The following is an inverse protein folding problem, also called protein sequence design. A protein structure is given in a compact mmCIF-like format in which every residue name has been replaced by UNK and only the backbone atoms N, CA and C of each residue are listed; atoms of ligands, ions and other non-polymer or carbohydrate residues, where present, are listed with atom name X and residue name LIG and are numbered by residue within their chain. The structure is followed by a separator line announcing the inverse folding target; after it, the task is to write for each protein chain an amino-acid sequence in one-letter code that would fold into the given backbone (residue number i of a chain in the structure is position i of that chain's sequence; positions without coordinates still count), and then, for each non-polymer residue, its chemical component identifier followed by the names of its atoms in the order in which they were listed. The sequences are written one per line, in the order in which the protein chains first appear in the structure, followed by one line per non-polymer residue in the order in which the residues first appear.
data_IF_441059381967
#
_entry.id   IF_441059381967
#
_cell.length_a   1.000
_cell.length_b   1.000
_cell.length_c   1.000
_cell.angle_alpha   90.00
_cell.angle_beta   90.00
_cell.angle_gamma   90.00
#
_symmetry.space_group_name_H-M   'P 1'
#
loop_
_entity.id
_entity.type
_entity.pdbx_description
1 polymer ?
#
# COMPACT_ATOMS: atom_id res chain seq x y z
N UNK A 1 60.13 -20.63 -0.91
CA UNK A 1 58.53 -21.00 -0.96
C UNK A 1 57.44 -20.61 -0.26
N UNK A 2 56.84 -19.78 -0.40
CA UNK A 2 56.12 -19.50 0.64
C UNK A 2 54.37 -18.95 0.04
N UNK A 3 53.25 -19.99 0.12
CA UNK A 3 52.18 -19.90 -0.38
C UNK A 3 51.17 -19.00 0.47
N UNK A 4 50.85 -17.59 -0.48
CA UNK A 4 49.76 -16.81 -0.17
C UNK A 4 48.42 -17.77 0.05
N UNK A 5 47.77 -17.66 1.03
CA UNK A 5 46.41 -18.10 1.35
C UNK A 5 45.59 -17.20 -0.03
N UNK A 6 44.75 -18.53 -0.58
CA UNK A 6 43.87 -17.68 -1.57
C UNK A 6 42.62 -16.88 -0.81
N UNK A 7 42.02 -16.07 -1.40
CA UNK A 7 40.97 -14.72 -0.87
C UNK A 7 39.77 -15.99 -0.52
N UNK A 8 39.06 -15.60 0.53
CA UNK A 8 37.86 -16.51 0.55
C UNK A 8 36.79 -16.34 -0.25
N UNK A 9 35.85 -17.22 -0.76
CA UNK A 9 35.10 -17.43 -1.38
C UNK A 9 34.11 -16.95 -1.00
N UNK A 10 33.09 -15.95 -1.93
CA UNK A 10 31.99 -15.18 -2.26
C UNK A 10 31.21 -16.18 -1.33
N UNK A 11 30.87 -16.05 -0.14
CA UNK A 11 29.56 -17.00 0.10
C UNK A 11 28.04 -16.93 -0.62
N UNK A 12 27.31 -17.95 -1.12
CA UNK A 12 26.47 -17.96 -1.38
C UNK A 12 25.17 -16.62 -0.86
N UNK A 13 24.14 -16.10 -1.52
CA UNK A 13 23.57 -15.35 -0.96
C UNK A 13 22.87 -16.05 0.16
N UNK A 14 22.68 -15.17 0.90
CA UNK A 14 21.82 -15.81 2.25
C UNK A 14 20.53 -15.38 1.80
N UNK A 15 19.08 -16.22 2.66
CA UNK A 15 17.88 -16.30 2.52
C UNK A 15 17.41 -14.77 2.08
N UNK A 16 16.75 -14.15 1.36
CA UNK A 16 15.69 -13.39 1.08
C UNK A 16 15.70 -12.95 2.96
N UNK A 17 16.28 -11.86 3.43
CA UNK A 17 15.90 -11.40 4.27
C UNK A 17 14.78 -10.33 4.54
N UNK A 18 13.76 -10.48 5.43
CA UNK A 18 12.35 -10.23 5.07
C UNK A 18 12.83 -8.49 5.53
N UNK A 19 11.83 -8.12 4.70
CA UNK A 19 11.76 -6.43 4.79
C UNK A 19 10.09 -5.89 4.84
N UNK A 20 10.25 -4.14 6.13
CA UNK A 20 9.23 -3.60 5.93
C UNK A 20 8.51 -3.36 4.31
N UNK A 21 8.82 -3.44 3.23
CA UNK A 21 7.96 -3.13 1.97
C UNK A 21 6.96 -3.76 1.29
N UNK A 22 6.30 -4.85 2.36
CA UNK A 22 4.93 -4.97 1.57
C UNK A 22 4.87 -5.44 3.41
N UNK A 23 4.34 -5.06 3.95
CA UNK A 23 3.93 -5.44 5.62
C UNK A 23 2.58 -6.39 5.41
N UNK A 24 2.05 -6.68 4.46
CA UNK A 24 0.70 -7.09 4.60
C UNK A 24 0.70 -8.09 3.32
N UNK A 25 1.68 -8.13 2.87
CA UNK A 25 1.56 -9.71 1.48
C UNK A 25 2.59 -10.66 2.34
N UNK A 26 1.70 -11.59 2.30
CA UNK A 26 2.70 -12.98 1.74
C UNK A 26 2.60 -13.03 0.29
N UNK A 27 3.82 -12.89 -0.41
CA UNK A 27 4.38 -12.83 -1.55
C UNK A 27 3.90 -11.49 -2.92
N UNK A 28 4.56 -11.33 -3.36
CA UNK A 28 4.27 -10.57 -4.59
C UNK A 28 3.82 -11.13 -5.40
N UNK A 29 1.91 -10.43 -5.63
CA UNK A 29 1.20 -11.71 -6.97
C UNK A 29 1.57 -11.01 -8.22
N UNK A 30 2.51 -10.24 -8.98
CA UNK A 30 3.54 -10.44 -9.58
C UNK A 30 4.41 -11.99 -10.17
N UNK A 31 4.21 -13.10 -8.93
CA UNK A 31 5.01 -14.01 -9.60
C UNK A 31 3.87 -15.03 -10.41
N UNK A 32 3.51 -14.66 -11.48
CA UNK A 32 2.94 -16.08 -12.44
C UNK A 32 1.90 -15.61 -13.02
N UNK A 33 0.63 -14.79 -12.51
CA UNK A 33 -0.69 -14.58 -12.79
C UNK A 33 -0.60 -14.15 -14.41
N UNK A 34 -1.03 -14.77 -15.22
CA UNK A 34 -0.55 -14.54 -17.18
C UNK A 34 -1.73 -13.41 -16.82
N UNK A 35 -2.56 -13.24 -16.06
CA UNK A 35 -4.28 -12.30 -16.20
C UNK A 35 -3.43 -10.90 -15.90
N UNK A 36 -2.56 -10.88 -15.34
CA UNK A 36 -2.25 -9.41 -14.41
C UNK A 36 -1.29 -8.97 -15.88
N UNK A 37 -0.64 -9.78 -16.80
CA UNK A 37 0.42 -8.91 -17.84
C UNK A 37 0.01 -8.30 -18.69
N UNK A 38 -1.70 -8.33 -19.01
CA UNK A 38 -2.20 -7.54 -20.33
C UNK A 38 -2.79 -6.49 -19.56
N UNK A 39 -2.53 -6.47 -17.88
CA UNK A 39 -2.75 -4.74 -17.33
C UNK A 39 -1.97 -3.55 -17.99
N UNK A 40 -2.78 -2.61 -18.00
CA UNK A 40 -1.57 -1.78 -18.21
C UNK A 40 -0.74 -1.27 -16.24
N UNK A 41 0.24 -0.79 -16.58
CA UNK A 41 1.21 -0.97 -15.51
C UNK A 41 0.37 0.04 -14.10
N UNK A 42 -0.65 0.59 -14.22
CA UNK A 42 -1.08 1.83 -13.46
C UNK A 42 -2.31 0.60 -12.88
N UNK A 43 -2.81 0.10 -13.71
CA UNK A 43 -3.76 -1.07 -13.63
C UNK A 43 -3.87 -2.04 -12.33
N UNK A 44 -2.41 -2.46 -13.06
CA UNK A 44 -2.02 -3.70 -11.94
C UNK A 44 -1.49 -3.34 -10.70
N UNK A 45 -1.25 -2.32 -10.67
CA UNK A 45 -1.24 -1.36 -9.61
C UNK A 45 -1.83 -1.43 -8.09
N UNK A 46 -3.50 -0.66 -9.03
CA UNK A 46 -4.59 -0.75 -8.94
C UNK A 46 -5.15 -2.51 -8.66
N UNK A 47 -4.99 -3.45 -9.35
CA UNK A 47 -6.04 -4.36 -8.99
C UNK A 47 -5.21 -5.04 -8.18
N UNK A 48 -3.79 -5.42 -7.62
CA UNK A 48 -2.96 -5.61 -6.74
C UNK A 48 -2.94 -5.05 -5.58
N UNK A 49 -3.39 -3.57 -5.22
CA UNK A 49 -3.59 -3.48 -4.14
C UNK A 49 -4.44 -3.96 -2.83
N UNK A 50 -3.41 -3.80 -1.45
CA UNK A 50 -4.35 -4.65 -0.22
C UNK A 50 -4.72 -4.38 0.66
N UNK A 51 -5.99 -4.01 -0.06
CA UNK A 51 -6.90 -2.80 0.70
C UNK A 51 -6.86 -1.54 0.82
N UNK A 52 -5.94 -0.99 0.30
CA UNK A 52 -5.50 0.61 -0.10
C UNK A 52 -6.03 1.43 -1.12
N UNK A 53 -6.90 0.55 -2.17
CA UNK A 53 -6.93 1.07 -3.45
C UNK A 53 -7.51 3.08 -3.35
N UNK A 54 -8.63 3.45 -2.02
CA UNK A 54 -8.81 4.59 -1.54
C UNK A 54 -7.47 5.42 -1.57
N UNK A 55 -6.63 5.28 -0.79
CA UNK A 55 -5.57 5.85 -0.56
C UNK A 55 -4.94 5.94 -1.96
N UNK A 56 -4.61 4.84 -2.51
CA UNK A 56 -3.66 5.03 -3.92
C UNK A 56 -4.81 6.27 -4.69
N UNK A 57 -5.84 6.29 -5.05
CA UNK A 57 -6.67 6.63 -5.92
C UNK A 57 -6.51 8.35 -5.49
N UNK A 58 -6.72 8.24 -4.21
CA UNK A 58 -6.34 9.54 -3.29
C UNK A 58 -4.98 10.38 -3.71
N UNK A 59 -3.82 9.81 -3.35
CA UNK A 59 -2.87 9.84 -3.35
C UNK A 59 -2.69 10.66 -5.02
N UNK A 60 -3.03 9.98 -6.03
CA UNK A 60 -2.58 9.83 -7.25
C UNK A 60 -3.42 11.19 -7.84
N UNK A 61 -4.18 11.49 -7.40
CA UNK A 61 -4.97 12.87 -7.74
C UNK A 61 -4.88 14.24 -6.50
N UNK A 62 -4.13 13.78 -5.90
CA UNK A 62 -3.96 15.00 -4.61
C UNK A 62 -5.57 15.61 -3.89
N UNK A 63 -6.38 14.31 -3.71
CA UNK A 63 -7.95 14.79 -3.54
C UNK A 63 -8.12 13.25 -2.76
N UNK A 64 -9.55 13.85 -1.60
CA UNK A 64 -9.85 13.19 -1.18
C UNK A 64 -10.91 12.01 -2.11
N UNK A 65 -10.80 11.13 -1.75
CA UNK A 65 -11.80 9.45 -1.87
C UNK A 65 -13.19 9.70 -1.08
N UNK A 66 -13.78 9.87 -1.52
CA UNK A 66 -15.13 9.38 -0.99
C UNK A 66 -15.79 7.84 -1.20
N UNK A 67 -16.28 7.44 0.13
CA UNK A 67 -16.66 6.07 -0.02
C UNK A 67 -18.20 6.12 0.37
N UNK A 68 -19.47 5.91 -0.23
CA UNK A 68 -20.52 6.18 -0.34
C UNK A 68 -21.19 4.78 -0.04
N UNK A 69 -21.77 4.50 1.27
CA UNK A 69 -22.25 3.13 0.99
C UNK A 69 -23.59 3.06 0.30
N UNK A 70 -23.98 1.92 -0.42
CA UNK A 70 -25.06 1.89 -1.22
C UNK A 70 -26.29 0.96 -0.26
N UNK A 71 -25.88 -0.11 0.17
CA UNK A 71 -26.58 -0.68 1.12
C UNK A 71 -25.60 -1.96 2.00
N UNK A 72 -25.84 -2.13 3.51
CA UNK A 72 -25.34 -3.17 3.99
C UNK A 72 -26.64 -3.78 4.89
N UNK A 73 -26.68 -4.76 4.74
CA UNK A 73 -27.32 -5.93 4.90
C UNK A 73 -26.86 -7.15 5.76
N UNK A 74 -27.37 -7.55 7.11
CA UNK A 74 -27.27 -8.42 7.52
C UNK A 74 -28.35 -10.12 6.79
N UNK A 75 -27.51 -10.76 6.04
CA UNK A 75 -28.29 -11.88 5.30
C UNK A 75 -28.56 -13.18 6.22
N UNK A 76 -27.61 -13.60 6.98
CA UNK A 76 -28.06 -14.12 8.11
C UNK A 76 -26.75 -14.13 9.60
N UNK A 77 -27.25 -15.04 10.78
CA UNK A 77 -26.02 -14.92 11.64
C UNK A 77 -25.00 -14.63 11.10
N UNK A 78 -23.97 -13.48 11.82
CA UNK A 78 -22.56 -13.39 11.23
C UNK A 78 -22.48 -12.99 9.67
N UNK A 79 -23.37 -13.18 8.78
CA UNK A 79 -23.17 -12.46 7.39
C UNK A 79 -24.08 -11.33 6.95
N UNK A 80 -23.14 -10.86 6.23
CA UNK A 80 -23.44 -9.62 5.33
C UNK A 80 -23.09 -9.54 4.21
N UNK A 81 -24.19 -8.58 3.40
CA UNK A 81 -23.72 -8.22 2.15
C UNK A 81 -23.76 -7.03 2.57
N UNK A 82 -22.79 -6.07 1.62
CA UNK A 82 -22.54 -5.22 1.13
C UNK A 82 -22.20 -4.39 -0.22
N UNK A 83 -22.75 -3.29 -0.63
CA UNK A 83 -22.50 -2.70 -1.91
C UNK A 83 -21.96 -1.31 -1.25
N UNK A 84 -21.07 -0.83 -1.74
CA UNK A 84 -20.27 1.00 -1.76
C UNK A 84 -19.94 1.15 -3.22
N UNK A 85 -19.98 2.79 -3.20
CA UNK A 85 -19.36 2.94 -4.53
C UNK A 85 -18.19 4.26 -4.27
N UNK A 86 -16.95 4.31 -4.39
CA UNK A 86 -15.72 5.14 -4.37
C UNK A 86 -15.97 6.11 -5.64
N UNK A 87 -16.30 7.56 -4.85
CA UNK A 87 -16.29 8.62 -5.60
C UNK A 87 -15.16 9.97 -5.59
N UNK A 88 -14.26 9.65 -6.45
CA UNK A 88 -13.30 10.78 -6.52
C UNK A 88 -13.75 12.31 -7.46
N UNK A 89 -13.71 13.45 -7.40
CA UNK A 89 -14.09 14.63 -7.93
C UNK A 89 -15.52 14.60 -8.03
N UNK A 90 -16.35 13.57 -7.19
CA UNK A 90 -17.72 14.21 -7.71
C UNK A 90 -18.29 13.23 -8.89
N UNK A 91 -17.27 12.16 -9.03
CA UNK A 91 -17.45 11.02 -10.03
C UNK A 91 -17.47 9.49 -9.93
N UNK A 92 -18.49 9.37 -9.82
CA UNK A 92 -18.54 7.28 -9.51
C UNK A 92 -17.29 6.49 -10.10
N UNK A 93 -16.04 6.12 -9.18
CA UNK A 93 -15.18 5.29 -10.57
C UNK A 93 -15.09 3.92 -9.64
N UNK A 94 -15.56 3.63 -9.09
CA UNK A 94 -15.49 2.26 -8.54
C UNK A 94 -16.94 1.99 -7.91
N UNK A 95 -17.58 0.65 -8.03
CA UNK A 95 -18.16 -0.08 -7.16
C UNK A 95 -17.41 -1.21 -7.23
N UNK A 96 -17.66 -1.52 -5.49
CA UNK A 96 -17.28 -2.78 -4.37
C UNK A 96 -18.36 -3.35 -4.26
N UNK A 97 -18.52 -5.00 -4.03
CA UNK A 97 -19.75 -5.78 -3.44
C UNK A 97 -19.02 -6.51 -2.78
N UNK A 98 -19.54 -6.84 -1.77
CA UNK A 98 -18.63 -8.04 -0.59
C UNK A 98 -19.70 -8.54 0.26
N UNK A 99 -19.16 -10.15 0.26
CA UNK A 99 -19.80 -10.86 1.21
C UNK A 99 -19.07 -10.58 2.65
N UNK A 100 -19.60 -10.45 3.46
CA UNK A 100 -18.76 -10.55 4.81
C UNK A 100 -19.07 -11.60 5.79
N UNK A 101 -18.54 -12.27 6.26
CA UNK A 101 -18.36 -13.40 7.54
C UNK A 101 -17.58 -13.38 8.35
N UNK A 102 -18.26 -13.31 9.76
CA UNK A 102 -18.11 -12.86 11.13
C UNK A 102 -17.91 -13.77 12.15
N UNK A 103 -16.89 -14.31 12.57
CA UNK A 103 -17.36 -15.67 13.49
C UNK A 103 -17.16 -15.08 14.45
N UNK A 104 -16.15 -14.48 15.28
CA UNK A 104 -16.11 -13.79 16.44
C UNK A 104 -17.40 -12.83 17.19
N UNK A 105 -17.15 -12.87 18.58
CA UNK A 105 -18.76 -12.34 18.95
C UNK A 105 -18.01 -10.83 19.30
N UNK A 106 -16.65 -10.62 19.89
CA UNK A 106 -16.74 -9.25 19.66
C UNK A 106 -16.48 -8.71 18.37
N UNK A 107 -16.46 -8.76 17.23
CA UNK A 107 -16.60 -8.38 15.85
C UNK A 107 -17.83 -8.20 15.83
N UNK A 108 -19.02 -8.98 15.95
CA UNK A 108 -20.81 -8.71 16.14
C UNK A 108 -21.12 -8.02 16.56
N UNK A 109 -20.54 -7.91 17.83
CA UNK A 109 -21.06 -6.50 18.89
C UNK A 109 -20.67 -4.95 18.63
N UNK A 110 -19.12 -5.25 18.04
CA UNK A 110 -18.77 -4.08 17.61
C UNK A 110 -19.34 -3.54 16.66
N UNK A 111 -20.26 -4.39 15.47
CA UNK A 111 -21.09 -3.68 14.57
C UNK A 111 -22.66 -3.45 14.80
N UNK A 112 -23.20 -4.19 15.68
CA UNK A 112 -24.40 -4.23 16.24
C UNK A 112 -25.05 -3.24 17.44
N UNK A 113 -23.85 -3.08 18.19
CA UNK A 113 -24.05 -2.13 19.29
C UNK A 113 -22.94 -0.71 19.05
N UNK A 114 -21.54 -0.97 19.06
CA UNK A 114 -20.45 -0.03 19.12
C UNK A 114 -20.81 0.89 17.68
N UNK A 115 -21.93 0.39 16.62
CA UNK A 115 -22.07 1.41 15.68
C UNK A 115 -20.85 1.20 14.63
N UNK A 116 -19.65 0.44 14.98
CA UNK A 116 -18.75 0.26 13.67
C UNK A 116 -18.56 -0.01 12.55
N UNK A 117 -18.33 0.79 11.52
CA UNK A 117 -18.99 0.07 10.08
C UNK A 117 -18.08 -1.26 9.87
N UNK A 118 -18.58 -1.88 9.04
CA UNK A 118 -17.74 -3.39 8.56
C UNK A 118 -16.21 -3.44 8.20
N UNK A 119 -15.55 -2.10 7.90
CA UNK A 119 -15.32 -1.94 6.94
C UNK A 119 -13.79 -1.27 7.83
N UNK A 120 -14.16 -1.05 9.27
CA UNK A 120 -13.29 -0.55 10.07
C UNK A 120 -13.08 -1.64 10.90
N UNK A 121 -13.38 -3.07 11.12
CA UNK A 121 -13.57 -3.80 11.65
C UNK A 121 -12.16 -3.98 12.36
N UNK A 122 -10.92 -4.50 11.05
CA UNK A 122 -9.53 -5.20 10.84
C UNK A 122 -9.06 -4.12 11.81
N UNK A 123 -9.35 -2.90 11.99
CA UNK A 123 -8.46 -1.45 12.45
C UNK A 123 -8.82 -1.48 13.80
N UNK A 124 -9.89 -1.28 13.57
CA UNK A 124 -10.52 -1.22 15.37
C UNK A 124 -10.32 -2.47 16.55
N UNK A 125 -10.12 -3.67 15.73
CA UNK A 125 -10.35 -4.68 16.32
C UNK A 125 -8.06 -5.15 16.39
N UNK A 126 -7.42 -4.17 15.78
CA UNK A 126 -6.21 -4.07 15.38
C UNK A 126 -5.51 -5.57 15.31
N UNK A 127 -6.59 -6.46 13.83
CA UNK A 127 -6.34 -7.77 13.32
C UNK A 127 -5.50 -7.31 11.75
N UNK A 128 -4.27 -7.93 11.76
CA UNK A 128 -3.55 -7.71 10.33
C UNK A 128 -4.38 -8.96 9.36
N UNK A 129 -4.61 -7.92 8.41
CA UNK A 129 -5.46 -8.30 7.47
C UNK A 129 -4.65 -9.14 6.21
N UNK A 130 -5.36 -10.64 5.87
CA UNK A 130 -4.29 -11.12 4.69
C UNK A 130 -5.15 -11.11 3.94
N UNK A 131 -4.75 -10.54 2.27
CA UNK A 131 -4.82 -10.40 1.19
C UNK A 131 -4.51 -11.44 0.19
N UNK A 132 -5.53 -11.92 -0.69
CA UNK A 132 -5.07 -12.81 -1.32
C UNK A 132 -6.00 -12.39 -2.86
N UNK A 133 -5.42 -12.48 -3.96
CA UNK A 133 -6.47 -11.98 -5.23
C UNK A 133 -6.70 -13.10 -5.21
N UNK A 134 -8.01 -13.64 -5.90
CA UNK A 134 -8.52 -14.55 -6.54
C UNK A 134 -8.76 -14.48 -8.24
N UNK A 135 -9.23 -13.17 -8.70
CA UNK A 135 -8.99 -12.88 -9.99
C UNK A 135 -8.85 -11.91 -10.41
N UNK A 136 -8.31 -10.96 -11.52
CA UNK A 136 -8.80 -9.81 -12.17
C UNK A 136 -9.12 -10.10 -13.38
N UNK A 137 -9.28 -8.62 -14.37
CA UNK A 137 -9.83 -9.12 -15.82
C UNK A 137 -10.34 -7.57 -16.28
N UNK A 138 -10.50 -7.39 -17.18
CA UNK A 138 -11.23 -6.57 -18.09
C UNK A 138 -12.58 -6.56 -18.66
N UNK A 139 -13.69 -5.80 -18.66
CA UNK A 139 -14.88 -6.20 -18.89
C UNK A 139 -14.93 -6.10 -20.49
N UNK A 140 -16.21 -6.61 -21.27
CA UNK A 140 -16.06 -6.32 -22.70
C UNK A 140 -15.69 -4.65 -23.15
N UNK A 141 -15.35 -4.30 -23.85
CA UNK A 141 -14.82 -3.23 -24.35
C UNK A 141 -14.03 -2.23 -23.61
N UNK A 142 -13.50 -2.52 -22.74
CA UNK A 142 -12.14 -2.47 -21.50
C UNK A 142 -12.54 -1.31 -20.50
N UNK A 143 -13.90 -0.47 -20.58
CA UNK A 143 -14.08 0.54 -20.16
C UNK A 143 -14.21 0.47 -18.49
N UNK A 144 -14.28 -0.60 -18.00
CA UNK A 144 -14.10 -1.45 -16.72
C UNK A 144 -12.72 -2.23 -16.37
N UNK A 145 -12.24 -2.55 -15.53
CA UNK A 145 -11.25 -3.33 -15.14
C UNK A 145 -12.03 -4.08 -13.55
N UNK A 146 -11.66 -5.11 -13.44
CA UNK A 146 -12.05 -5.67 -12.07
C UNK A 146 -11.20 -6.39 -11.36
N UNK A 147 -11.74 -6.95 -10.09
CA UNK A 147 -10.76 -7.52 -9.09
C UNK A 147 -11.80 -8.47 -8.18
N UNK A 148 -11.63 -9.95 -8.18
CA UNK A 148 -12.05 -10.46 -7.01
C UNK A 148 -10.91 -11.05 -6.14
N UNK A 149 -11.16 -10.50 -4.74
CA UNK A 149 -9.96 -10.95 -3.92
C UNK A 149 -10.91 -10.94 -2.34
N UNK A 150 -9.98 -11.92 -1.70
CA UNK A 150 -10.69 -12.26 -0.09
C UNK A 150 -9.54 -11.26 0.67
N UNK A 151 -9.79 -10.77 1.79
CA UNK A 151 -9.45 -10.08 2.66
C UNK A 151 -9.61 -10.82 4.16
N UNK A 152 -9.10 -11.42 4.63
CA UNK A 152 -8.99 -12.25 5.83
C UNK A 152 -8.34 -11.80 7.44
N UNK A 153 -8.88 -12.47 8.37
CA UNK A 153 -8.24 -12.05 9.36
C UNK A 153 -8.88 -13.11 10.24
N UNK A 154 -7.99 -12.92 11.75
CA UNK A 154 -9.07 -14.01 12.93
C UNK A 154 -10.51 -13.65 12.70
N UNK A 155 -10.91 -14.42 13.12
CA UNK A 155 -12.77 -13.91 12.85
C UNK A 155 -13.12 -13.49 11.96
N UNK A 156 -12.77 -12.70 10.73
CA UNK A 156 -13.41 -12.27 10.04
C UNK A 156 -13.00 -12.50 8.27
N UNK A 157 -13.74 -12.63 7.38
CA UNK A 157 -13.03 -13.29 6.49
C UNK A 157 -14.30 -12.09 4.99
N UNK A 158 -13.83 -11.33 4.29
CA UNK A 158 -14.37 -10.47 2.85
C UNK A 158 -13.98 -11.12 2.12
N UNK A 159 -15.18 -11.81 1.09
CA UNK A 159 -14.81 -11.74 -0.25
C UNK A 159 -15.17 -10.34 -1.08
N UNK A 160 -14.48 -9.83 -1.59
CA UNK A 160 -14.97 -8.84 -2.35
C UNK A 160 -14.64 -8.51 -4.10
N UNK A 161 -15.79 -8.30 -4.84
CA UNK A 161 -15.60 -8.13 -6.02
C UNK A 161 -15.30 -6.40 -6.46
N UNK A 162 -14.72 -6.14 -6.63
CA UNK A 162 -14.73 -4.51 -7.18
C UNK A 162 -14.41 -4.61 -8.60
N UNK A 163 -15.06 -3.66 -9.29
CA UNK A 163 -15.47 -2.70 -10.72
C UNK A 163 -14.78 -1.45 -10.55
N UNK A 164 -14.06 -1.21 -11.40
CA UNK A 164 -12.96 0.19 -11.21
C UNK A 164 -13.11 0.35 -13.03
N UNK A 165 -13.46 1.84 -13.26
CA UNK A 165 -13.49 2.66 -14.31
C UNK A 165 -11.79 2.68 -14.74
N UNK A 166 -11.64 2.20 -15.81
CA UNK A 166 -9.93 2.13 -16.67
C UNK A 166 -9.79 3.65 -17.08
N UNK A 167 -10.61 4.44 -17.00
CA UNK A 167 -10.09 5.92 -16.94
C UNK A 167 -9.79 6.44 -15.78
N UNK A 168 -9.81 5.76 -14.43
CA UNK A 168 -9.70 6.11 -13.16
C UNK A 168 -8.27 7.44 -12.85
N UNK A 169 -7.61 7.02 -13.61
CA UNK A 169 -6.23 8.19 -13.68
C UNK A 169 -6.69 9.29 -14.78
N UNK A 170 -7.33 9.60 -15.32
CA UNK A 170 -7.79 10.61 -16.30
C UNK A 170 -8.59 11.32 -15.63
N UNK A 171 -9.55 10.99 -14.63
CA UNK A 171 -10.52 11.69 -13.41
C UNK A 171 -10.23 13.39 -13.56
N UNK A 172 -11.36 13.78 -13.74
CA UNK A 172 -11.24 15.38 -13.05
C UNK A 172 -12.07 16.06 -12.21
N UNK A 173 -11.83 17.37 -11.82
CA UNK A 173 -13.23 17.97 -11.15
C UNK A 173 -14.29 17.82 -11.90
N UNK A 174 -15.64 17.65 -11.52
CA UNK A 174 -17.02 18.08 -12.07
C UNK A 174 -16.71 19.85 -11.82
N UNK A 175 -16.32 20.54 -13.19
CA UNK A 175 -16.73 21.42 -12.84
C UNK A 175 -18.23 21.59 -12.13
N UNK A 176 -18.23 22.34 -10.73
CA UNK A 176 -19.39 23.11 -10.67
C UNK A 176 -19.78 24.39 -11.87
N UNK A 177 -21.28 23.78 -12.22
CA UNK A 177 -22.00 24.76 -12.69
C UNK A 177 -22.14 25.77 -12.60
N UNK A 178 -21.52 26.89 -12.03
CA UNK A 178 -21.73 28.37 -11.33
C UNK A 178 -23.28 28.25 -11.26
N UNK A 179 -24.16 28.17 -10.47
CA UNK A 179 -25.44 28.64 -10.17
C UNK A 179 -25.34 30.30 -10.29
N UNK A 180 -25.90 30.99 -11.28
CA UNK A 180 -26.33 32.64 -11.22
C UNK A 180 -26.24 33.19 -10.14
N UNK A 181 -25.83 33.69 -9.36
CA UNK A 181 -25.64 34.32 -8.19
C UNK A 181 -27.12 35.12 -8.79
N UNK A 182 -28.24 35.11 -8.01
CA UNK A 182 -29.39 36.15 -8.30
C UNK A 182 -29.21 37.12 -7.06
N UNK A 183 -28.89 38.07 -7.56
CA UNK A 183 -28.16 39.60 -6.93
C UNK A 183 -29.97 39.44 -6.00
N UNK A 184 -29.47 40.25 -4.94
CA UNK A 184 -31.13 40.65 -4.11
C UNK A 184 -31.45 40.07 -2.79
N UNK A 185 -31.21 40.02 -1.91
CA UNK A 185 -31.31 41.22 -0.68
C UNK A 185 -30.70 40.58 0.44
N UNK A 186 -30.68 42.44 0.93
CA UNK A 186 -29.49 41.92 2.61
C UNK A 186 -30.60 41.98 3.46
N UNK A 187 -30.40 40.58 4.03
CA UNK A 187 -30.15 40.65 5.58
C UNK A 187 -29.05 39.83 6.59
N UNK A 188 -28.85 40.61 7.40
CA UNK A 188 -27.66 40.81 8.87
C UNK A 188 -27.23 39.32 9.30
N UNK A 189 -26.20 39.02 9.05
CA UNK A 189 -25.49 37.99 9.46
C UNK A 189 -25.50 37.53 10.71
N UNK A 190 -25.75 36.05 11.01
CA UNK A 190 -25.18 35.71 12.55
C UNK A 190 -23.91 34.57 11.66
N UNK A 191 -23.41 34.32 13.40
CA UNK A 191 -21.67 33.51 12.78
C UNK A 191 -21.68 32.38 12.16
N UNK A 192 -20.83 31.95 11.96
CA UNK A 192 -20.68 30.29 11.20
C UNK A 192 -20.93 29.44 12.26
N UNK A 193 -22.20 28.78 12.28
CA UNK A 193 -22.22 27.72 12.79
C UNK A 193 -21.66 26.44 11.95
N UNK A 194 -20.55 26.03 12.86
CA UNK A 194 -19.79 24.87 12.10
C UNK A 194 -20.45 23.65 11.31
N UNK A 195 -20.19 23.29 10.54
CA UNK A 195 -20.92 22.03 9.36
C UNK A 195 -20.86 21.05 10.47
N UNK A 196 -22.07 19.96 10.36
CA UNK A 196 -21.62 18.95 11.43
C UNK A 196 -20.85 18.15 10.95
N UNK A 197 -20.28 17.82 11.36
CA UNK A 197 -19.36 16.59 11.64
C UNK A 197 -19.89 15.11 11.18
N UNK A 198 -20.18 15.03 10.09
CA UNK A 198 -20.85 13.85 9.58
C UNK A 198 -20.12 13.13 8.45
N UNK A 199 -18.56 13.53 8.68
CA UNK A 199 -17.57 12.25 7.78
C UNK A 199 -17.23 10.97 8.34
N UNK A 200 -18.06 10.43 7.21
CA UNK A 200 -18.37 8.67 7.34
C UNK A 200 -16.89 8.37 7.50
N UNK A 201 -16.25 7.43 8.59
CA UNK A 201 -15.14 6.85 8.73
C UNK A 201 -14.42 6.31 7.92
N UNK A 202 -13.36 6.25 7.44
CA UNK A 202 -12.19 6.23 6.57
C UNK A 202 -11.82 4.73 6.08
N UNK A 203 -12.67 4.09 4.83
CA UNK A 203 -13.14 2.78 4.81
C UNK A 203 -11.19 2.04 4.23
N UNK A 204 -10.46 3.03 3.41
CA UNK A 204 -9.85 2.03 2.70
C UNK A 204 -8.50 2.38 3.19
N UNK A 205 -8.20 2.67 4.27
CA UNK A 205 -6.39 3.08 4.87
C UNK A 205 -7.11 2.25 5.85
N UNK A 206 -6.56 0.61 5.44
CA UNK A 206 -5.97 0.14 7.11
C UNK A 206 -5.13 0.16 8.32
N UNK A 207 -3.93 0.91 7.72
CA UNK A 207 -2.84 1.27 8.38
C UNK A 207 -2.65 2.89 9.26
N UNK A 208 -4.21 3.83 8.56
CA UNK A 208 -4.23 4.73 8.79
C UNK A 208 -5.99 5.28 9.86
N UNK A 209 -6.22 5.33 10.76
CA UNK A 209 -7.42 5.41 11.32
C UNK A 209 -8.39 6.48 10.92
N UNK A 210 -7.81 7.33 10.71
CA UNK A 210 -8.47 8.53 10.17
C UNK A 210 -7.75 9.67 9.14
N UNK A 211 -6.95 9.04 8.25
CA UNK A 211 -6.72 9.77 7.24
C UNK A 211 -7.03 9.02 5.80
N UNK A 212 -8.01 9.17 4.67
CA UNK A 212 -7.99 8.55 3.69
C UNK A 212 -7.05 9.63 2.28
N UNK A 213 -6.84 10.21 2.85
CA UNK A 213 -6.06 11.76 1.96
C UNK A 213 -4.73 12.28 2.66
N UNK A 214 -3.51 12.39 1.49
CA UNK A 214 -3.06 13.37 1.89
C UNK A 214 -2.43 14.26 0.95
N UNK A 215 -3.04 15.59 1.42
CA UNK A 215 -2.74 16.87 0.64
C UNK A 215 -1.30 17.01 0.57
N UNK A 216 -0.66 16.61 -0.09
CA UNK A 216 0.99 17.03 -0.19
C UNK A 216 0.85 18.24 -1.00
N UNK A 217 2.11 18.90 -0.79
CA UNK A 217 2.15 20.16 -1.29
C UNK A 217 2.27 20.05 -2.97
N UNK A 218 2.56 21.24 -3.53
CA UNK A 218 2.29 20.89 -5.29
C UNK A 218 4.18 20.65 -5.53
N UNK A 219 4.11 20.41 -6.59
CA UNK A 219 5.26 20.03 -7.77
C UNK A 219 5.99 18.76 -7.55
N UNK A 220 4.94 17.71 -6.68
CA UNK A 220 5.39 16.05 -7.01
C UNK A 220 4.47 16.07 -8.11
N UNK A 221 4.66 15.17 -8.62
CA UNK A 221 3.83 14.27 -9.92
C UNK A 221 2.79 13.10 -9.33
N UNK A 222 1.75 12.84 -9.44
CA UNK A 222 0.96 11.44 -9.54
C UNK A 222 1.60 10.34 -8.55
N UNK A 223 2.31 9.95 -9.91
CA UNK A 223 3.01 8.78 -9.30
C UNK A 223 3.64 8.63 -7.86
N UNK A 224 4.61 9.82 -7.78
CA UNK A 224 5.43 10.22 -6.64
C UNK A 224 4.63 10.49 -5.24
N UNK A 225 3.65 10.75 -5.71
CA UNK A 225 2.45 10.92 -4.46
C UNK A 225 1.91 9.51 -3.93
N UNK A 226 2.07 8.69 -4.73
CA UNK A 226 1.60 7.15 -4.64
C UNK A 226 2.72 6.64 -3.96
N UNK A 227 3.92 6.66 -4.03
CA UNK A 227 5.47 6.76 -2.76
C UNK A 227 5.50 7.47 -1.92
N UNK A 228 4.88 8.32 -1.95
CA UNK A 228 5.59 9.31 -0.91
C UNK A 228 4.25 8.82 0.09
N UNK A 229 2.83 8.83 -0.27
CA UNK A 229 1.77 7.68 1.47
C UNK A 229 2.09 6.94 1.21
N UNK A 230 2.48 5.61 0.40
CA UNK A 230 2.49 4.28 0.53
C UNK A 230 2.57 3.68 1.94
N UNK A 231 1.62 2.97 2.66
CA UNK A 231 1.97 2.78 4.34
C UNK A 231 2.26 1.77 4.32
N UNK A 232 3.66 0.87 3.59
CA UNK A 232 4.42 -0.07 3.74
C UNK A 232 4.05 -1.20 2.71
N UNK A 233 3.62 -0.46 1.75
CA UNK A 233 3.64 -1.43 0.41
C UNK A 233 4.08 -0.90 -0.63
N UNK A 234 4.98 -0.03 -0.56
CA UNK A 234 5.83 0.42 -1.79
C UNK A 234 6.42 -0.86 -2.48
N UNK A 235 7.05 -1.65 -2.28
CA UNK A 235 7.66 -2.78 -3.02
C UNK A 235 6.47 -3.32 -3.69
N UNK A 236 5.34 -3.56 -3.48
CA UNK A 236 3.89 -4.17 -4.04
C UNK A 236 3.56 -3.53 -5.10
N UNK A 237 3.50 -1.91 -4.88
CA UNK A 237 3.55 -0.93 -6.04
C UNK A 237 4.46 -1.19 -7.02
N UNK A 238 5.97 -0.96 -7.06
CA UNK A 238 6.85 -0.91 -8.14
C UNK A 238 7.10 -2.33 -8.68
N UNK A 239 6.61 -3.95 -7.41
CA UNK A 239 6.73 -4.81 -8.08
C UNK A 239 5.64 -4.70 -9.54
N UNK A 240 4.38 -4.68 -8.98
CA UNK A 240 2.83 -4.37 -9.95
C UNK A 240 2.71 -3.27 -11.55
N UNK A 241 3.99 -2.53 -10.69
CA UNK A 241 4.03 -1.43 -11.83
C UNK A 241 4.69 -1.90 -13.18
N UNK A 242 5.64 -2.71 -12.85
CA UNK A 242 6.69 -3.53 -13.60
C UNK A 242 6.31 -4.78 -14.05
N UNK A 243 5.45 -5.24 -13.42
CA UNK A 243 5.30 -6.66 -13.67
C UNK A 243 5.96 -7.41 -13.13
N UNK A 244 7.45 -7.17 -12.24
CA UNK A 244 8.74 -7.98 -12.19
C UNK A 244 8.61 -7.89 -10.71
N UNK A 245 9.84 -8.83 -10.25
CA UNK A 245 10.13 -9.37 -8.54
C UNK A 245 11.15 -7.72 -8.31
N UNK A 246 11.24 -7.32 -7.26
CA UNK A 246 12.30 -6.24 -6.41
C UNK A 246 13.53 -7.23 -6.23
N UNK A 247 14.41 -6.44 -6.40
CA UNK A 247 15.55 -6.76 -5.41
C UNK A 247 15.70 -6.07 -3.74
N UNK A 248 15.85 -6.34 -3.36
CA UNK A 248 15.65 -6.16 -1.86
C UNK A 248 17.45 -6.45 -1.33
N UNK A 249 18.28 -5.52 -1.11
CA UNK A 249 19.14 -5.42 -0.25
C UNK A 249 19.13 -4.74 1.32
N UNK A 250 19.87 -5.70 1.85
CA UNK A 250 19.93 -5.12 3.64
C UNK A 250 21.37 -4.86 3.90
N UNK A 251 22.29 -3.45 3.56
CA UNK A 251 23.44 -3.51 3.36
C UNK A 251 23.58 -3.14 4.63
N UNK A 252 23.24 -2.80 6.08
CA UNK A 252 23.00 -2.57 7.53
C UNK A 252 21.89 -3.19 7.95
N UNK A 253 22.53 -4.06 9.40
CA UNK A 253 21.07 -3.99 10.18
C UNK A 253 21.92 -4.26 11.59
N UNK A 254 22.06 -3.79 12.61
CA UNK A 254 22.94 -3.32 13.64
C UNK A 254 22.09 -3.36 14.75
N UNK A 255 22.39 -3.81 15.80
CA UNK A 255 22.05 -3.52 17.30
C UNK A 255 22.75 -2.02 17.77
N UNK A 256 22.21 -0.89 17.89
CA UNK A 256 23.17 0.68 18.42
C UNK A 256 23.34 0.39 20.18
N UNK A 257 21.95 -0.06 20.18
CA UNK A 257 21.94 -0.34 22.07
C UNK A 257 20.60 -1.62 22.13
N UNK A 258 20.62 -1.86 23.49
CA UNK A 258 19.43 -2.56 24.12
C UNK A 258 18.10 -2.14 23.25
N UNK A 259 17.07 -2.99 22.71
CA UNK A 259 16.03 -2.58 22.14
C UNK A 259 16.15 -1.56 20.87
N UNK A 260 17.47 -1.05 20.63
CA UNK A 260 17.32 -0.37 19.43
C UNK A 260 18.34 -0.23 17.84
N UNK A 261 17.82 -0.83 16.98
CA UNK A 261 18.06 -1.11 15.69
C UNK A 261 18.61 0.11 15.00
N UNK A 262 19.57 -0.22 14.05
CA UNK A 262 19.84 0.59 12.66
C UNK A 262 19.57 -0.32 11.69
N UNK A 263 18.69 -0.02 10.51
CA UNK A 263 18.75 -0.52 9.33
C UNK A 263 18.65 -0.10 7.94
N UNK A 264 19.42 -0.41 7.11
CA UNK A 264 19.45 0.18 5.79
C UNK A 264 19.04 -0.69 4.92
N UNK A 265 18.34 -0.18 4.04
CA UNK A 265 17.34 -1.32 2.67
C UNK A 265 17.95 -0.71 1.63
N UNK A 266 17.98 -0.99 0.39
CA UNK A 266 18.17 -0.74 -1.07
C UNK A 266 17.16 -1.33 -2.06
N UNK A 267 16.36 -1.09 -2.65
CA UNK A 267 15.37 -1.15 -3.29
C UNK A 267 15.62 -1.29 -4.82
N UNK A 268 15.41 -2.64 -5.28
CA UNK A 268 16.24 -2.62 -6.49
C UNK A 268 14.91 -2.99 -7.85
N UNK A 269 14.88 -2.22 -8.84
CA UNK A 269 13.87 -2.43 -10.48
C UNK A 269 14.84 -2.91 -10.95
N UNK A 270 15.08 -4.14 -11.73
CA UNK A 270 15.44 -3.98 -13.19
C UNK A 270 17.00 -3.69 -12.71
N UNK A 271 17.51 -4.21 -11.61
CA UNK A 271 19.32 -4.39 -11.47
C UNK A 271 19.60 -2.92 -11.00
N UNK A 272 18.31 -1.66 -10.99
CA UNK A 272 19.14 -0.43 -10.70
C UNK A 272 18.03 -0.02 -9.26
N UNK A 273 18.72 0.79 -9.08
CA UNK A 273 18.50 1.18 -7.75
C UNK A 273 17.56 1.90 -7.76
N UNK A 274 16.13 2.20 -7.20
CA UNK A 274 15.01 3.71 -7.06
C UNK A 274 15.10 3.91 -5.85
N UNK A 275 14.84 3.19 -4.70
CA UNK A 275 15.01 3.70 -3.14
C UNK A 275 16.33 2.94 -2.34
N UNK A 276 16.09 4.08 -1.34
CA UNK A 276 17.21 3.85 -0.30
C UNK A 276 16.41 4.14 1.25
N UNK A 277 16.54 2.96 2.36
CA UNK A 277 15.87 3.32 3.32
C UNK A 277 16.72 3.31 4.69
N UNK A 278 16.66 4.38 5.49
CA UNK A 278 17.10 4.34 6.33
C UNK A 278 16.11 4.29 8.03
N UNK A 279 16.44 3.52 8.39
CA UNK A 279 15.47 3.07 10.01
C UNK A 279 16.66 3.14 11.07
N UNK A 280 15.47 3.77 11.97
CA UNK A 280 15.96 3.29 13.50
C UNK A 280 14.87 2.77 14.18
N UNK A 281 14.80 1.71 14.57
CA UNK A 281 13.93 0.44 14.85
C UNK A 281 13.86 0.52 16.85
N UNK A 282 12.81 1.12 17.69
CA UNK A 282 12.40 0.53 19.02
C UNK A 282 11.83 -0.33 19.14
N UNK A 283 12.47 -1.56 19.82
CA UNK A 283 11.61 -2.37 20.74
C UNK A 283 11.26 -2.42 21.88
N UNK A 284 10.13 -1.44 21.82
CA UNK A 284 9.16 -1.76 23.36
C UNK A 284 8.78 -2.89 24.07
N UNK A 285 8.56 -4.10 23.11
CA UNK A 285 8.03 -5.05 23.85
C UNK A 285 9.51 -6.05 24.22
N UNK A 286 9.93 -6.43 25.68
CA UNK A 286 10.76 -7.51 26.09
C UNK A 286 11.09 -8.88 24.97
N UNK A 287 9.68 -9.42 24.93
CA UNK A 287 9.64 -10.37 24.08
C UNK A 287 9.73 -10.44 23.03
N UNK A 288 9.54 -9.37 22.18
CA UNK A 288 9.29 -9.30 20.51
C UNK A 288 10.88 -8.94 20.41
N UNK A 289 12.27 -7.96 21.44
CA UNK A 289 13.40 -7.84 21.35
C UNK A 289 14.16 -9.56 21.92
N UNK A 290 13.38 -10.44 22.37
CA UNK A 290 14.27 -11.55 23.22
C UNK A 290 13.92 -12.53 21.70
N UNK A 291 13.00 -12.51 21.06
CA UNK A 291 13.10 -13.41 19.93
C UNK A 291 13.76 -12.78 18.77
N UNK A 292 14.14 -11.58 18.65
CA UNK A 292 15.15 -11.40 16.89
C UNK A 292 16.33 -11.65 17.71
N UNK A 293 16.43 -11.02 19.38
CA UNK A 293 18.14 -11.76 19.57
C UNK A 293 18.49 -13.25 19.58
N UNK A 294 17.29 -14.10 19.79
CA UNK A 294 17.68 -15.41 19.27
C UNK A 294 17.76 -15.80 18.53
N UNK A 295 17.67 -14.51 16.70
CA UNK A 295 17.47 -15.19 15.64
C UNK A 295 16.10 -15.94 15.25
N UNK A 296 14.79 -15.96 16.04
CA UNK A 296 13.83 -16.38 15.79
C UNK A 296 12.74 -15.94 14.81
N UNK A 297 12.73 -14.34 14.92
CA UNK A 297 12.03 -14.04 14.01
C UNK A 297 12.97 -12.65 13.32
N UNK A 298 12.89 -12.34 11.97
CA UNK A 298 13.61 -11.09 11.38
C UNK A 298 13.16 -9.74 11.82
N UNK A 299 14.40 -8.94 11.97
CA UNK A 299 13.41 -7.60 12.61
C UNK A 299 12.54 -7.11 11.33
N UNK A 300 12.80 -7.37 10.27
CA UNK A 300 11.68 -6.85 9.27
C UNK A 300 10.50 -7.51 9.25
N UNK A 301 10.10 -8.32 9.88
CA UNK A 301 8.88 -8.99 9.67
C UNK A 301 8.09 -9.21 11.42
N UNK A 302 8.57 -8.26 11.76
CA UNK A 302 7.80 -8.20 13.45
C UNK A 302 6.35 -8.29 13.59
N UNK A 303 6.13 -7.05 12.51
CA UNK A 303 4.51 -6.84 12.90
C UNK A 303 3.69 -7.70 12.33
N UNK A 304 4.39 -8.48 11.41
CA UNK A 304 3.66 -9.77 10.65
C UNK A 304 3.79 -11.19 11.74
N UNK A 305 4.77 -11.13 12.03
CA UNK A 305 4.95 -12.59 13.51
C UNK A 305 4.49 -12.65 14.73
N UNK A 306 4.20 -11.11 14.90
CA UNK A 306 3.12 -10.99 16.27
C UNK A 306 1.59 -10.92 15.85
N UNK A 307 0.81 -10.69 14.38
CA UNK A 307 0.10 -10.70 14.05
C UNK A 307 -0.61 -8.48 14.66
N UNK A 308 0.48 -7.90 14.40
CA UNK A 308 0.28 -6.67 14.99
C UNK A 308 0.14 -5.70 13.72
N UNK A 309 -1.23 -4.51 13.66
CA UNK A 309 -1.04 -4.03 12.69
C UNK A 309 -0.94 -2.46 12.75
N UNK A 310 0.86 -2.08 12.32
CA UNK A 310 0.83 -0.87 12.49
C UNK A 310 0.29 0.37 11.92
N UNK A 311 0.50 1.09 13.01
CA UNK A 311 0.20 2.68 13.11
C UNK A 311 1.24 3.58 11.98
N UNK A 312 0.91 3.64 10.40
CA UNK A 312 1.52 4.66 9.95
C UNK A 312 1.24 5.86 9.84
N UNK A 313 2.32 7.12 10.05
CA UNK A 313 2.23 8.29 10.35
C UNK A 313 3.49 9.20 9.22
N UNK A 314 3.05 9.99 8.48
CA UNK A 314 3.92 10.31 7.60
C UNK A 314 4.00 11.82 8.14
N UNK A 315 5.51 12.37 8.43
CA UNK A 315 5.67 13.15 9.14
C UNK A 315 6.46 14.31 8.49
N UNK A 316 7.00 14.31 7.61
CA UNK A 316 7.40 15.18 6.00
C UNK A 316 7.84 14.40 4.92
N UNK A 317 7.74 15.33 4.10
CA UNK A 317 8.13 14.98 2.31
C UNK A 317 8.74 15.75 2.11
N UNK A 318 9.61 15.68 0.53
CA UNK A 318 10.32 16.68 0.15
C UNK A 318 11.63 16.41 -0.88
N UNK A 319 11.90 16.81 -1.84
CA UNK A 319 12.71 16.89 -2.77
C UNK A 319 14.24 17.62 -2.86
N UNK A 320 15.23 16.51 -3.58
CA UNK A 320 16.37 17.63 -3.15
C UNK A 320 17.10 17.24 -4.94
N UNK A 321 18.38 17.44 -5.18
CA UNK A 321 19.37 17.15 -6.00
C UNK A 321 20.38 16.82 -5.39
N UNK A 322 20.96 15.01 -5.99
CA UNK A 322 22.38 15.03 -5.29
C UNK A 322 23.39 15.49 -5.91
N UNK A 323 24.85 15.53 -5.56
CA UNK A 323 25.88 15.59 -6.07
C UNK A 323 26.42 15.66 -7.81
N UNK A 324 25.97 14.58 -8.56
CA UNK A 324 25.27 14.71 -9.68
C UNK A 324 24.29 15.29 -10.29
N UNK A 325 23.66 16.21 -9.72
CA UNK A 325 22.73 17.04 -10.30
C UNK A 325 21.13 16.26 -10.37
N UNK A 326 21.13 14.63 -10.03
CA UNK A 326 20.34 14.07 -10.15
C UNK A 326 19.01 14.37 -8.86
N UNK A 327 17.87 14.47 -9.85
CA UNK A 327 16.89 14.68 -8.22
C UNK A 327 16.22 13.18 -7.88
N UNK A 328 15.74 13.69 -6.89
CA UNK A 328 14.85 13.00 -5.91
C UNK A 328 14.36 13.21 -5.09
N UNK A 329 12.87 12.74 -4.61
CA UNK A 329 12.01 12.46 -3.69
C UNK A 329 12.02 12.01 -2.67
N UNK A 330 11.89 12.34 -1.22
CA UNK A 330 11.91 12.05 0.11
C UNK A 330 10.70 11.80 1.02
N UNK A 331 10.93 11.21 2.14
CA UNK A 331 9.59 10.96 3.11
C UNK A 331 10.53 10.94 4.62
N UNK A 332 9.80 11.34 5.50
CA UNK A 332 9.90 10.46 6.79
C UNK A 332 8.63 10.37 7.45
N UNK A 333 8.46 9.11 8.03
CA UNK A 333 7.45 8.83 8.35
C UNK A 333 7.90 7.48 9.69
N UNK A 334 6.75 7.59 10.71
CA UNK A 334 6.77 6.23 11.91
C UNK A 334 5.73 5.14 11.66
N UNK A 335 6.32 4.41 11.41
CA UNK A 335 5.50 2.88 11.98
C UNK A 335 5.53 2.85 13.19
N UNK A 336 3.88 2.75 14.06
CA UNK A 336 4.15 2.32 15.59
C UNK A 336 2.93 1.57 15.86
N UNK A 337 3.55 0.58 16.57
CA UNK A 337 2.40 -0.51 17.18
C UNK A 337 2.83 -0.40 18.90
N UNK A 338 2.47 -1.56 20.08
CA UNK A 338 2.38 -1.48 20.67
C UNK A 338 3.95 -1.76 21.36
N UNK A 339 3.95 -2.70 20.30
CA UNK A 339 5.95 -3.59 20.86
C UNK A 339 7.02 -2.95 19.81
N UNK A 340 6.33 -1.82 18.89
CA UNK A 340 7.93 -1.58 18.31
C UNK A 340 6.93 -0.34 17.81
N UNK A 341 8.45 0.73 17.51
CA UNK A 341 7.87 2.11 17.04
C UNK A 341 9.47 1.97 15.84
N UNK A 342 9.02 2.01 14.26
CA UNK A 342 10.15 2.50 13.41
C UNK A 342 9.93 3.81 13.20
N UNK A 343 11.19 4.41 13.13
CA UNK A 343 11.60 6.12 12.50
C UNK A 343 12.16 5.82 11.29
N UNK A 344 11.90 5.56 10.48
CA UNK A 344 12.22 5.85 8.74
C UNK A 344 12.17 6.82 7.98
N UNK A 345 13.29 7.00 7.21
CA UNK A 345 13.52 7.78 6.01
C UNK A 345 13.61 6.98 5.00
N UNK A 346 12.63 7.56 3.97
CA UNK A 346 13.33 6.94 2.31
C UNK A 346 13.51 7.63 1.46
N UNK A 347 14.36 7.61 0.88
CA UNK A 347 14.99 8.36 -0.78
C UNK A 347 14.40 7.58 -1.85
N UNK A 348 13.77 8.36 -2.95
CA UNK A 348 13.60 8.07 -3.94
C UNK A 348 13.97 8.33 -5.16
N UNK A 349 14.34 7.63 -6.00
CA UNK A 349 14.80 8.48 -7.57
C UNK A 349 13.96 9.19 -8.37
N UNK A 350 14.17 10.25 -9.22
CA UNK A 350 13.08 10.73 -9.48
C UNK A 350 12.46 10.09 -10.56
N UNK A 351 13.23 9.13 -11.18
CA UNK A 351 13.04 8.26 -12.81
C UNK A 351 12.52 7.03 -11.78
N UNK A 352 11.92 6.69 -11.09
CA UNK A 352 11.50 4.85 -10.77
C UNK A 352 10.47 4.65 -11.29
N UNK A 353 9.76 5.11 -11.53
CA UNK A 353 8.88 4.37 -13.07
C UNK A 353 9.18 4.75 -14.62
N UNK A 354 10.30 5.29 -14.69
CA UNK A 354 11.14 5.85 -16.04
C UNK A 354 12.08 4.39 -16.79
N UNK A 355 12.00 3.70 -15.80
CA UNK A 355 13.34 2.75 -15.72
C UNK A 355 13.10 1.59 -16.96
N UNK A 356 13.84 1.58 -17.95
CA UNK A 356 13.76 1.37 -18.85
C UNK A 356 14.18 -0.76 -18.72
N UNK A 357 13.63 -1.49 -19.24
CA UNK A 357 14.33 -2.85 -19.31
C UNK A 357 15.97 -2.60 -20.02
N UNK A 358 16.79 -3.24 -19.20
CA UNK A 358 18.35 -3.34 -19.43
C UNK A 358 18.09 -3.77 -20.91
N UNK A 359 18.86 -3.75 -21.58
CA UNK A 359 19.34 -3.67 -22.82
C UNK A 359 19.49 -5.17 -23.29
N UNK A 360 20.52 -5.90 -22.33
CA UNK A 360 20.43 -7.34 -22.27
C UNK A 360 19.03 -8.35 -21.87
N UNK A 361 18.12 -7.76 -21.14
CA UNK A 361 17.10 -8.68 -20.85
C UNK A 361 16.18 -8.72 -22.08
N UNK A 362 16.11 -7.77 -23.33
CA UNK A 362 15.58 -7.40 -24.62
C UNK A 362 16.16 -8.75 -25.42
N UNK A 363 17.20 -9.19 -25.23
CA UNK A 363 18.00 -10.45 -26.08
C UNK A 363 17.32 -12.05 -25.63
N UNK A 364 17.00 -11.88 -24.96
CA UNK A 364 16.43 -13.22 -23.97
C UNK A 364 15.18 -13.51 -24.09
N UNK A 365 14.40 -12.27 -24.96
CA UNK A 365 13.01 -12.86 -25.52
C UNK A 365 12.52 -13.17 -26.39
N UNK A 366 13.40 -13.00 -27.54
CA UNK A 366 12.81 -13.26 -29.02
C UNK A 366 13.70 -14.95 -29.18
N UNK A 367 14.36 -15.78 -28.39
CA UNK A 367 14.84 -17.56 -28.73
C UNK A 367 14.51 -17.80 -27.60
N UNK A 368 13.35 -18.50 -27.07
CA UNK A 368 13.13 -19.53 -25.94
C UNK A 368 13.01 -20.68 -27.23
N UNK A 369 13.40 -22.24 -26.69
CA UNK A 369 13.58 -23.59 -27.22
C UNK A 369 11.84 -24.01 -26.40
N UNK A 370 10.95 -24.89 -26.91
CA UNK A 370 10.58 -25.44 -26.43
C UNK A 370 10.32 -26.18 -24.96
N UNK A 371 11.67 -26.11 -24.31
CA UNK A 371 12.10 -26.55 -23.28
C UNK A 371 12.13 -25.28 -22.07
N UNK A 372 12.45 -24.06 -22.50
CA UNK A 372 12.71 -22.69 -21.61
C UNK A 372 13.75 -22.08 -20.97
N UNK A 373 14.58 -22.98 -21.51
CA UNK A 373 16.01 -22.95 -21.44
C UNK A 373 16.28 -21.03 -21.70
N UNK A 374 17.51 -20.23 -21.78
CA UNK A 374 17.66 -19.18 -22.24
C UNK A 374 18.69 -19.71 -23.04
N UNK A 375 18.91 -19.53 -24.64
CA UNK A 375 19.69 -19.52 -25.56
C UNK A 375 20.69 -18.55 -25.24
#
# INVERSE_FOLDING_TARGET
GEGRPAPASMAAPKRAEAHLGDIMGSEPPTNGSPALRDFEPLHRVVVTANGNLQRLISSYHNTRVEVRQVHSRQVAEGRFEREVVLVCFGVEFAVATSTVEISRADCLEAITTGGVAIGQLFRHLNILPVFELLGAGYEHGRQHFWRDYLLSGEGIHCKIHERIRSDVFALKPLLTESVPSRAGLATTSPAPTEPPSSAMPSFGDIMSPNTTGFSLPDGFTPLQRILLTANGNVERIVSSYYYEPLTVLVPLSHQRNSCVYDRQVTMLVRGEPFLHAKSTIFLTDPEWEQRVQEGIVPLGSLFRANHVLPTFHLRSVGRGRDASGHGFFWRVYTLASTGMTCEITETFAEDTFDKDLPAASLRSLETSDDYGLPI
#
